data_IF_635296691826
#
_entry.id   IF_635296691826
#
_cell.length_a   1.000
_cell.length_b   1.000
_cell.length_c   1.000
_cell.angle_alpha   90.00
_cell.angle_beta   90.00
_cell.angle_gamma   90.00
#
_symmetry.space_group_name_H-M   'P 1'
#
loop_
_entity.id
_entity.type
_entity.pdbx_description
1 polymer ?
#
# COMPACT_ATOMS: atom_id res chain seq x y z
N UNK A 1 18.51 0.22 8.94
CA UNK A 1 18.64 -0.79 9.79
C UNK A 1 18.28 -2.07 8.83
N UNK A 2 18.30 -3.44 9.31
CA UNK A 2 17.96 -4.65 8.85
C UNK A 2 17.45 -5.56 10.21
N UNK A 3 16.58 -5.37 10.59
CA UNK A 3 16.17 -5.68 11.87
C UNK A 3 14.58 -6.65 11.74
N UNK A 4 14.23 -7.94 11.28
CA UNK A 4 13.61 -8.35 10.77
C UNK A 4 12.60 -8.93 12.23
N UNK A 5 13.16 -9.15 13.06
CA UNK A 5 12.44 -9.44 14.64
C UNK A 5 11.81 -8.09 14.82
N UNK A 6 12.24 -7.46 15.22
CA UNK A 6 11.78 -5.67 15.18
C UNK A 6 10.59 -5.78 14.52
N UNK A 7 10.80 -5.64 13.00
CA UNK A 7 9.54 -5.22 12.42
C UNK A 7 8.64 -6.00 12.69
N UNK A 8 8.42 -7.70 12.25
CA UNK A 8 7.51 -8.26 12.91
C UNK A 8 7.17 -8.03 14.02
N UNK A 9 7.79 -7.46 15.00
CA UNK A 9 6.82 -7.06 16.71
C UNK A 9 6.00 -5.64 16.28
N UNK A 10 6.64 -4.91 15.78
CA UNK A 10 5.97 -3.96 15.05
C UNK A 10 4.51 -4.14 14.15
N UNK A 11 4.40 -5.37 13.37
CA UNK A 11 3.40 -5.59 12.67
C UNK A 11 2.47 -6.57 13.47
N UNK A 12 2.92 -6.88 14.53
CA UNK A 12 2.04 -7.73 15.77
C UNK A 12 1.61 -6.94 16.33
N UNK A 13 1.94 -5.41 16.59
CA UNK A 13 1.55 -4.55 17.41
C UNK A 13 0.18 -3.55 17.33
N UNK A 14 0.23 -3.45 15.73
CA UNK A 14 -0.84 -2.84 14.66
C UNK A 14 -2.53 -3.38 15.36
N UNK A 15 -3.21 -2.22 15.39
CA UNK A 15 -4.88 -2.72 15.61
C UNK A 15 -5.25 -3.74 14.55
N UNK A 16 -5.72 -5.28 14.75
CA UNK A 16 -6.64 -5.65 14.01
C UNK A 16 -7.70 -5.38 13.10
N UNK A 17 -7.70 -5.34 12.12
CA UNK A 17 -9.00 -4.84 11.36
C UNK A 17 -10.23 -6.16 10.42
N UNK A 18 -11.39 -6.07 10.85
CA UNK A 18 -11.98 -6.37 10.55
C UNK A 18 -12.51 -6.73 8.83
N UNK A 19 -11.46 -7.14 8.04
CA UNK A 19 -11.23 -6.72 6.95
C UNK A 19 -12.61 -7.31 5.48
N UNK A 20 -13.33 -6.70 5.43
CA UNK A 20 -14.40 -7.10 4.35
C UNK A 20 -13.59 -7.83 2.82
N UNK A 21 -12.51 -7.65 2.98
CA UNK A 21 -11.71 -7.95 1.41
C UNK A 21 -12.31 -6.78 -0.29
N UNK A 22 -13.05 -5.88 0.34
CA UNK A 22 -13.67 -5.00 -1.12
C UNK A 22 -12.61 -4.16 -1.62
N UNK A 23 -11.33 -3.66 -0.68
CA UNK A 23 -10.64 -2.83 -0.88
C UNK A 23 -9.42 -2.92 -2.12
N UNK A 24 -9.79 -3.81 -3.11
CA UNK A 24 -9.20 -4.28 -4.14
C UNK A 24 -8.78 -3.77 -5.50
N UNK A 25 -9.87 -2.47 -5.57
CA UNK A 25 -9.98 -1.52 -6.39
C UNK A 25 -9.06 -0.65 -5.99
N UNK A 26 -8.67 -0.63 -4.90
CA UNK A 26 -7.61 0.37 -4.17
C UNK A 26 -6.24 -0.23 -4.22
N UNK A 27 -6.02 -1.58 -4.46
CA UNK A 27 -4.85 -1.97 -4.34
C UNK A 27 -3.49 -1.63 -5.68
N UNK A 28 -2.94 -0.54 -5.54
CA UNK A 28 -2.16 0.73 -6.19
C UNK A 28 -0.87 -0.49 -6.63
N UNK A 29 -0.61 -0.67 -7.38
CA UNK A 29 0.23 -1.48 -8.20
C UNK A 29 1.87 -1.03 -7.61
N UNK A 30 2.32 -0.16 -7.12
CA UNK A 30 3.60 0.60 -6.89
C UNK A 30 3.30 1.34 -5.06
N UNK A 31 3.18 -0.30 -4.44
CA UNK A 31 3.05 -0.33 -3.30
C UNK A 31 4.61 0.02 -2.36
N UNK A 32 4.83 1.14 -1.86
CA UNK A 32 6.30 1.04 -0.84
C UNK A 32 6.28 0.18 -0.25
N UNK A 33 7.32 -0.64 -0.19
CA UNK A 33 7.87 -1.73 0.20
C UNK A 33 9.00 -1.74 0.45
N UNK A 34 9.55 -2.23 1.64
CA UNK A 34 11.53 -2.26 2.17
C UNK A 34 11.85 -3.36 2.04
N UNK A 35 13.24 -3.89 2.06
CA UNK A 35 14.24 -4.88 1.51
C UNK A 35 13.42 -6.45 1.97
N UNK A 36 13.66 -5.94 3.26
CA UNK A 36 12.82 -6.89 4.49
C UNK A 36 11.37 -7.91 3.64
N UNK A 37 10.15 -6.29 3.59
CA UNK A 37 8.97 -6.84 2.98
C UNK A 37 8.93 -7.22 1.67
N UNK A 38 9.75 -6.74 0.33
CA UNK A 38 10.12 -7.48 -1.00
C UNK A 38 10.57 -9.02 -0.90
N UNK A 39 11.99 -9.42 0.39
CA UNK A 39 12.37 -10.85 1.04
C UNK A 39 10.86 -11.62 1.30
N UNK A 40 10.22 -11.42 2.27
CA UNK A 40 9.01 -11.91 2.93
C UNK A 40 8.28 -12.37 1.81
N UNK A 41 7.71 -11.61 0.68
CA UNK A 41 7.05 -11.68 -0.77
C UNK A 41 7.20 -12.48 -1.42
N UNK A 42 8.70 -12.69 -1.74
CA UNK A 42 8.97 -13.58 -2.40
C UNK A 42 9.30 -14.68 -2.18
N UNK A 43 9.73 -15.17 -0.64
CA UNK A 43 9.61 -16.26 0.05
C UNK A 43 8.11 -16.86 0.29
N UNK A 44 7.05 -16.05 0.38
CA UNK A 44 5.76 -16.37 -0.27
C UNK A 44 5.78 -17.18 -2.00
N UNK A 45 6.43 -17.02 -2.72
CA UNK A 45 6.03 -17.74 -4.03
C UNK A 45 5.86 -16.26 -4.54
N UNK A 46 5.62 -14.62 -4.54
CA UNK A 46 5.14 -13.92 -5.28
C UNK A 46 6.53 -13.05 -5.00
N UNK A 47 6.29 -12.22 -6.36
CA UNK A 47 6.91 -10.91 -6.57
C UNK A 47 6.06 -9.29 -6.66
N UNK A 48 6.91 -8.23 -5.45
CA UNK A 48 6.32 -6.93 -5.81
C UNK A 48 6.33 -5.89 -6.91
N UNK A 49 6.91 -7.05 -7.91
CA UNK A 49 7.32 -5.98 -9.15
C UNK A 49 6.63 -5.84 -10.63
N UNK A 50 6.50 -4.75 -10.50
CA UNK A 50 5.18 -4.53 -12.09
C UNK A 50 4.23 -4.84 -11.66
N UNK A 51 3.22 -3.86 -11.57
CA UNK A 51 2.12 -3.86 -11.79
C UNK A 51 1.18 -3.98 -12.88
N UNK A 52 -0.07 -4.63 -13.20
CA UNK A 52 -0.72 -4.34 -14.54
C UNK A 52 -1.13 -2.65 -14.55
N UNK A 53 -0.91 -2.40 -15.65
CA UNK A 53 -1.69 -0.81 -16.40
C UNK A 53 -3.04 -0.96 -15.48
N UNK A 54 -3.63 0.40 -15.26
CA UNK A 54 -5.04 0.70 -15.38
C UNK A 54 -4.68 1.45 -15.80
N UNK A 55 -5.77 1.74 -17.15
CA UNK A 55 -6.47 1.84 -18.58
C UNK A 55 -7.62 3.17 -17.57
N UNK A 56 -7.88 4.45 -17.98
CA UNK A 56 -9.11 5.01 -17.31
C UNK A 56 -10.10 4.60 -18.33
N UNK A 57 -11.87 4.96 -18.61
CA UNK A 57 -12.53 5.18 -19.08
C UNK A 57 -11.88 6.25 -20.83
N UNK A 58 -11.50 6.87 -20.47
CA UNK A 58 -11.02 7.86 -21.35
C UNK A 58 -9.47 7.04 -22.21
N UNK A 59 -9.29 6.12 -22.09
CA UNK A 59 -8.30 5.59 -22.62
C UNK A 59 -7.02 5.62 -22.18
N UNK A 60 -6.62 6.64 -21.10
CA UNK A 60 -5.27 6.84 -20.06
C UNK A 60 -4.58 6.39 -19.55
N UNK A 61 -3.44 6.40 -18.91
CA UNK A 61 -3.02 5.03 -17.60
C UNK A 61 -3.85 6.32 -16.44
N UNK A 62 -4.15 5.44 -15.31
CA UNK A 62 -4.49 5.92 -14.25
C UNK A 62 -3.94 5.27 -12.78
N UNK A 63 -3.38 4.23 -13.44
CA UNK A 63 -2.05 3.61 -12.48
C UNK A 63 -1.65 2.30 -12.69
N UNK A 64 -1.02 1.29 -11.56
CA UNK A 64 -0.97 0.34 -11.87
C UNK A 64 -1.88 -0.62 -10.68
N UNK A 65 -2.36 -1.71 -11.11
CA UNK A 65 -3.12 -2.88 -10.01
C UNK A 65 -1.32 -3.54 -9.51
N UNK A 66 -2.16 -3.52 -8.21
CA UNK A 66 -1.02 -4.75 -7.40
C UNK A 66 -0.91 -5.93 -7.85
N UNK A 67 0.28 -6.05 -7.96
CA UNK A 67 0.77 -7.58 -8.99
C UNK A 67 0.73 -8.91 -8.08
N UNK A 68 0.67 -8.36 -7.07
CA UNK A 68 0.16 -10.04 -6.17
C UNK A 68 -1.58 -9.65 -5.97
N UNK A 69 -2.30 -9.05 -6.22
CA UNK A 69 -3.35 -9.14 -6.15
C UNK A 69 -4.22 -10.25 -7.52
N UNK A 70 -4.68 -11.18 -6.85
CA UNK A 70 -5.47 -12.39 -7.42
C UNK A 70 -6.30 -11.19 -8.53
N UNK A 71 -6.90 -11.77 -9.44
CA UNK A 71 -7.43 -10.61 -10.50
C UNK A 71 -9.24 -11.69 -10.23
N UNK A 72 -8.77 -12.77 -10.23
CA UNK A 72 -10.07 -13.68 -9.97
C UNK A 72 -10.57 -13.80 -9.16
N UNK A 73 -10.01 -13.57 -7.97
CA UNK A 73 -10.64 -14.00 -6.34
C UNK A 73 -10.68 -12.49 -5.90
N UNK A 74 -9.95 -11.50 -6.46
CA UNK A 74 -9.91 -9.87 -6.43
C UNK A 74 -9.39 -10.07 -4.73
N UNK A 75 -8.77 -10.68 -4.71
CA UNK A 75 -8.04 -11.31 -2.98
C UNK A 75 -6.31 -10.85 -3.18
N UNK A 76 -5.79 -10.37 -2.36
CA UNK A 76 -4.48 -10.52 -2.12
C UNK A 76 -3.61 -11.57 -1.77
N UNK A 77 -2.88 -12.07 -2.51
CA UNK A 77 -2.11 -13.51 -2.08
C UNK A 77 -1.06 -13.48 -1.42
N UNK A 78 -0.72 -12.41 -1.05
CA UNK A 78 0.20 -12.23 0.27
C UNK A 78 0.27 -11.58 1.50
N UNK A 79 -1.34 -12.08 1.42
CA UNK A 79 -2.12 -11.37 3.19
C UNK A 79 -1.42 -10.82 4.04
N UNK A 80 -0.52 -12.07 4.84
CA UNK A 80 0.27 -11.97 5.81
C UNK A 80 1.46 -11.45 5.96
N UNK A 81 1.85 -11.31 4.54
CA UNK A 81 3.61 -10.89 4.12
C UNK A 81 3.23 -9.13 3.73
N UNK A 82 1.97 -9.03 3.85
CA UNK A 82 1.89 -7.50 3.21
C UNK A 82 2.84 -6.39 3.90
N UNK A 83 3.29 -5.61 3.22
CA UNK A 83 4.30 -4.11 3.98
C UNK A 83 3.36 -3.79 4.62
N UNK A 84 3.96 -2.62 5.44
CA UNK A 84 3.57 -1.56 6.67
C UNK A 84 2.55 -1.21 6.07
N UNK A 85 2.71 -0.42 4.43
CA UNK A 85 1.40 0.41 4.32
C UNK A 85 0.74 -0.10 3.31
N UNK A 86 0.18 -1.69 3.23
CA UNK A 86 -0.83 -2.07 3.52
C UNK A 86 -1.83 -2.67 4.47
N UNK A 87 -0.80 -2.62 5.62
CA UNK A 87 -1.03 -2.47 6.68
C UNK A 87 -2.14 -1.52 7.98
N UNK A 88 -1.49 -0.53 7.12
CA UNK A 88 -2.23 1.20 8.07
C UNK A 88 -3.10 1.00 7.19
N UNK A 89 -3.51 0.90 5.90
CA UNK A 89 -4.70 0.32 5.45
C UNK A 89 -6.45 0.22 6.38
N UNK A 90 -6.90 0.97 6.17
CA UNK A 90 -7.96 1.37 7.04
C UNK A 90 -7.73 1.50 8.97
N UNK A 91 -6.31 2.08 9.06
CA UNK A 91 -6.30 1.42 10.39
C UNK A 91 -6.37 3.31 10.99
N UNK A 92 -6.05 4.36 10.24
CA UNK A 92 -5.75 5.78 10.55
C UNK A 92 -6.96 6.48 9.56
N UNK A 93 -7.06 7.85 9.59
CA UNK A 93 -7.95 8.87 9.02
C UNK A 93 -7.17 9.37 7.30
N UNK A 94 -6.34 9.21 7.24
CA UNK A 94 -6.19 9.53 6.14
C UNK A 94 -5.68 8.13 4.80
N UNK A 95 -5.91 7.16 5.81
CA UNK A 95 -6.06 5.88 4.95
C UNK A 95 -7.39 5.22 5.48
N UNK A 96 -8.31 6.03 5.85
CA UNK A 96 -9.69 4.93 6.36
C UNK A 96 -9.77 4.17 5.00
N UNK A 97 -10.56 2.85 5.60
CA UNK A 97 -11.08 2.38 4.68
C UNK A 97 -12.11 2.59 4.17
N UNK A 98 -12.82 3.01 2.45
CA UNK A 98 -13.54 3.41 2.17
C UNK A 98 -14.96 2.42 2.37
N UNK A 99 -14.96 1.52 2.79
CA UNK A 99 -16.08 0.43 2.90
C UNK A 99 -16.23 0.42 4.67
N UNK A 100 -15.65 1.10 5.44
CA UNK A 100 -16.22 1.35 6.55
C UNK A 100 -15.68 0.25 7.24
N UNK A 101 -14.41 -0.44 6.60
CA UNK A 101 -13.84 -1.38 7.64
C UNK A 101 -13.30 -0.59 9.10
N UNK A 102 -12.96 -0.93 10.27
CA UNK A 102 -12.38 0.03 11.37
C UNK A 102 -12.01 -0.85 12.35
N UNK A 103 -10.84 -0.81 12.69
CA UNK A 103 -10.22 -1.59 14.19
C UNK A 103 -11.32 -1.33 15.35
N UNK A 104 -11.13 -2.25 16.23
CA UNK A 104 -12.01 -2.47 17.61
C UNK A 104 -11.48 -1.20 18.45
N UNK A 105 -12.18 0.00 19.01
CA UNK A 105 -11.63 0.50 19.70
C UNK A 105 -11.31 1.82 18.36
N UNK A 106 -11.77 2.20 16.96
CA UNK A 106 -11.67 3.14 16.81
C UNK A 106 -10.10 3.25 16.12
N UNK A 107 -10.19 4.57 14.81
CA UNK A 107 -9.20 4.81 13.96
C UNK A 107 -7.88 5.04 15.15
N UNK A 108 -6.81 4.91 14.63
CA UNK A 108 -5.01 4.88 15.39
C UNK A 108 -4.86 6.60 15.19
N UNK A 109 -4.02 7.36 16.10
CA UNK A 109 -3.57 8.59 15.46
C UNK A 109 -2.90 8.54 14.32
N UNK A 110 -3.09 9.43 13.56
CA UNK A 110 -2.09 10.00 12.61
C UNK A 110 -0.31 10.16 12.63
N UNK A 111 -0.16 10.37 14.15
CA UNK A 111 1.08 10.27 14.22
C UNK A 111 1.67 8.70 14.75
N UNK A 112 0.74 8.17 15.42
CA UNK A 112 1.42 6.83 16.06
C UNK A 112 1.13 5.79 14.37
N UNK A 113 0.39 6.00 13.03
CA UNK A 113 0.61 5.98 11.83
C UNK A 113 1.67 6.12 11.43
N UNK A 114 1.84 7.43 11.35
CA UNK A 114 3.27 7.55 10.24
C UNK A 114 4.81 7.35 11.41
N UNK A 115 4.92 6.98 12.93
CA UNK A 115 6.09 6.68 13.88
C UNK A 115 6.17 4.85 12.91
N UNK A 116 4.75 4.43 13.20
CA UNK A 116 4.62 2.65 12.43
C UNK A 116 5.05 2.95 11.28
N UNK A 117 5.19 3.70 9.92
CA UNK A 117 5.90 3.33 8.90
C UNK A 117 6.96 4.01 8.84
N UNK A 118 7.75 4.71 9.81
CA UNK A 118 8.80 5.21 9.62
C UNK A 118 9.72 4.36 10.35
N UNK A 119 9.21 3.68 11.54
CA UNK A 119 9.85 2.36 12.20
C UNK A 119 9.69 1.61 10.91
N UNK A 120 9.02 0.94 10.29
CA UNK A 120 8.88 -0.04 9.22
C UNK A 120 10.07 -0.01 8.12
N UNK A 121 10.11 1.34 8.18
CA UNK A 121 11.25 1.82 6.79
C UNK A 121 12.71 1.50 7.24
N UNK A 122 12.83 1.86 8.94
CA UNK A 122 14.20 1.75 9.76
C UNK A 122 14.30 0.41 9.45
N UNK A 123 13.92 -0.62 10.28
CA UNK A 123 13.84 -1.91 10.27
C UNK A 123 13.83 -2.91 9.50
N UNK A 124 13.01 -2.73 8.22
CA UNK A 124 12.59 -2.84 6.87
C UNK A 124 14.09 -2.71 6.11
N UNK A 125 14.88 -2.03 6.15
CA UNK A 125 15.99 -1.05 5.80
C UNK A 125 16.27 -0.61 4.43
N UNK A 126 14.49 0.15 4.37
CA UNK A 126 14.53 1.09 3.37
C UNK A 126 15.94 2.11 3.42
N UNK A 127 16.68 2.28 1.86
CA UNK A 127 16.99 3.32 1.63
C UNK A 127 16.96 4.66 2.01
N UNK A 128 17.69 5.47 3.42
CA UNK A 128 17.74 7.07 3.59
C UNK A 128 16.19 6.32 4.68
N UNK A 129 16.05 5.61 5.24
CA UNK A 129 15.51 5.67 6.24
C UNK A 129 16.16 6.47 7.61
N UNK A 130 15.07 7.27 7.98
CA UNK A 130 15.59 8.24 9.46
C UNK A 130 15.39 6.81 10.91
N UNK A 131 16.63 6.92 11.52
CA UNK A 131 16.91 6.25 12.95
C UNK A 131 15.73 6.45 13.65
N UNK A 132 15.21 5.36 14.54
CA UNK A 132 14.05 5.73 15.56
C UNK A 132 14.18 7.25 16.70
N UNK A 133 15.55 7.19 17.14
CA UNK A 133 15.81 8.34 17.68
C UNK A 133 15.45 9.59 16.62
N UNK A 134 15.44 10.33 15.75
CA UNK A 134 14.89 11.09 14.44
C UNK A 134 13.94 11.39 14.66
N UNK A 135 12.96 9.89 14.52
CA UNK A 135 11.77 10.05 13.72
C UNK A 135 10.67 10.72 15.07
N UNK A 136 10.72 10.51 16.38
CA UNK A 136 10.17 11.56 17.30
C UNK A 136 10.26 12.88 17.64
N UNK A 137 12.11 13.52 16.82
CA UNK A 137 11.83 14.44 16.69
C UNK A 137 11.13 15.17 16.21
N UNK A 138 11.35 14.58 14.39
CA UNK A 138 10.63 14.91 13.57
C UNK A 138 8.96 14.83 13.32
N UNK A 139 8.22 14.08 13.97
CA UNK A 139 6.90 13.98 14.13
C UNK A 139 6.28 14.65 15.25
N UNK A 140 7.36 16.01 15.87
CA UNK A 140 7.20 16.53 17.03
C UNK A 140 6.68 17.55 16.21
N UNK A 141 7.06 17.89 14.79
CA UNK A 141 6.79 18.98 14.50
C UNK A 141 5.28 19.15 13.82
N UNK A 142 4.14 20.02 14.06
CA UNK A 142 2.75 19.91 13.54
C UNK A 142 2.99 20.28 11.96
N UNK A 143 4.09 20.77 11.75
CA UNK A 143 4.24 21.72 10.13
C UNK A 143 4.66 20.37 9.15
N UNK A 144 5.29 19.86 9.90
CA UNK A 144 5.82 18.77 9.05
C UNK A 144 4.46 17.07 9.22
N UNK A 145 3.93 16.88 10.24
CA UNK A 145 2.80 16.34 10.44
C UNK A 145 1.37 16.92 9.30
N UNK A 146 1.28 18.24 9.05
CA UNK A 146 0.96 18.85 8.40
C UNK A 146 1.03 18.52 6.69
N UNK A 147 2.07 18.47 6.61
CA UNK A 147 2.60 18.30 5.18
C UNK A 147 2.68 16.91 4.49
N UNK A 148 2.95 16.11 5.54
CA UNK A 148 2.54 14.48 5.41
C UNK A 148 1.00 14.36 4.91
N UNK A 149 0.34 14.41 6.08
CA UNK A 149 -1.32 14.64 5.91
C UNK A 149 -1.89 14.81 4.38
N UNK A 150 -1.30 16.58 4.11
CA UNK A 150 -1.63 16.79 2.85
C UNK A 150 -1.06 15.41 1.62
N UNK A 151 -0.07 15.10 1.76
CA UNK A 151 0.82 14.31 0.81
C UNK A 151 -0.56 12.65 0.55
N UNK A 152 -0.86 12.64 2.07
CA UNK A 152 -1.15 11.21 2.25
C UNK A 152 -2.96 11.17 1.60
N UNK A 153 -3.67 12.35 1.68
CA UNK A 153 -4.89 12.87 1.55
C UNK A 153 -5.21 12.74 0.14
N UNK A 154 -4.14 13.23 -0.68
CA UNK A 154 -4.01 13.09 -2.21
C UNK A 154 -4.46 11.90 -2.72
N UNK A 155 -4.26 10.80 -2.34
CA UNK A 155 -5.15 9.50 -2.50
C UNK A 155 -6.30 9.27 -2.54
N UNK A 156 -7.20 9.43 -2.69
CA UNK A 156 -8.52 9.13 -2.66
C UNK A 156 -9.06 7.23 -2.74
N UNK A 157 -9.32 7.12 -1.18
CA UNK A 157 -9.75 5.22 -1.85
C UNK A 157 -10.99 5.45 -2.81
N UNK A 158 -11.04 4.72 -3.57
CA UNK A 158 -11.77 4.75 -4.10
C UNK A 158 -13.00 3.65 -4.15
N UNK A 159 -14.49 3.88 -3.91
CA UNK A 159 -15.26 2.37 -3.80
C UNK A 159 -15.71 1.77 -5.09
N UNK A 160 -15.15 2.31 -6.15
CA UNK A 160 -15.77 2.13 -7.41
C UNK A 160 -14.48 1.39 -8.53
N UNK A 161 -15.41 -0.03 -8.52
CA UNK A 161 -14.29 -0.63 -9.69
C UNK A 161 -13.56 -0.17 -10.82
N UNK A 162 -12.39 -0.33 -10.80
CA UNK A 162 -11.66 0.37 -12.25
C UNK A 162 -11.65 -0.51 -12.91
N UNK A 163 -12.15 0.11 -13.98
CA UNK A 163 -11.93 -0.91 -15.40
C UNK A 163 -10.25 -1.49 -15.69
N UNK A 164 -10.49 -2.61 -15.36
CA UNK A 164 -8.66 -3.04 -15.63
C UNK A 164 -8.43 -3.84 -17.18
N UNK A 165 -8.12 -3.14 -17.97
CA UNK A 165 -7.72 -3.80 -19.13
C UNK A 165 -6.54 -4.37 -19.20
N UNK A 166 -6.52 -5.66 -18.71
CA UNK A 166 -5.49 -6.51 -18.97
C UNK A 166 -4.75 -7.29 -20.58
N UNK A 167 -3.85 -6.16 -20.90
CA UNK A 167 -3.31 -6.77 -21.90
C UNK A 167 -2.76 -7.95 -21.73
N UNK A 168 -3.33 -9.30 -21.76
CA UNK A 168 -2.02 -10.51 -21.83
C UNK A 168 -1.54 -10.69 -23.17
N UNK A 169 -0.58 -10.45 -23.71
CA UNK A 169 0.48 -10.98 -24.81
C UNK A 169 0.31 -10.50 -25.72
N UNK A 170 1.32 -10.32 -26.82
CA UNK A 170 1.93 -9.89 -27.91
C UNK A 170 1.86 -8.38 -29.05
N UNK A 171 2.42 -8.03 -30.05
CA UNK A 171 2.76 -6.76 -30.43
C UNK A 171 1.39 -5.76 -30.73
N UNK A 172 1.62 -4.10 -30.94
CA UNK A 172 1.08 -3.22 -31.54
C UNK A 172 1.48 -3.96 -32.92
N UNK A 173 0.18 -4.31 -33.89
CA UNK A 173 -0.07 -4.14 -35.37
C UNK A 173 -1.21 -2.88 -34.98
N UNK A 174 -1.61 -1.67 -34.94
CA UNK A 174 -2.76 -0.87 -35.69
C UNK A 174 -3.03 -0.87 -37.21
N UNK A 175 -3.29 -1.94 -37.38
CA UNK A 175 -4.52 -1.87 -38.53
C UNK A 175 -5.61 -0.54 -38.07
N UNK A 176 -5.63 0.35 -38.85
CA UNK A 176 -6.29 1.86 -38.95
C UNK A 176 -7.42 0.94 -39.52
N UNK A 177 -9.12 1.48 -38.84
CA UNK A 177 -9.95 1.27 -39.58
C UNK A 177 -10.51 2.01 -41.00
N UNK A 178 -10.20 1.48 -42.08
CA UNK A 178 -10.91 2.41 -42.90
C UNK A 178 -11.70 2.57 -42.88
N UNK A 179 -12.79 3.85 -42.91
CA UNK A 179 -13.33 4.95 -43.91
C UNK A 179 -13.78 6.14 -43.06
#
# INVERSE_FOLDING_TARGET
MRDEPALTKLYESLPAINCAGKCWGSCGGNVGATPVDIRRTQRAGLRLQEGHLVTGPDGRPYGTVCNVLDQETKRCRVYDARPILCRLWGLFPEMACPWGCEPEGGLMDTVEALRALSLAQWYGGAPGAMPPAQIDEVLSSPEHVALVRLQLSAGTPVREEPHIETRLGTPVILSRPSR
#
